data_IF_340352207488
#
_entry.id   IF_340352207488
#
_cell.length_a   1.000
_cell.length_b   1.000
_cell.length_c   1.000
_cell.angle_alpha   90.00
_cell.angle_beta   90.00
_cell.angle_gamma   90.00
#
_symmetry.space_group_name_H-M   'P 1'
#
loop_
_entity.id
_entity.type
_entity.pdbx_description
1 polymer ?
#
# COMPACT_ATOMS: atom_id res chain seq x y z
N UNK A 1 -20.07 -41.83 -11.53
CA UNK A 1 -18.72 -41.66 -11.60
C UNK A 1 -18.49 -40.05 -12.75
N UNK A 2 -17.80 -39.58 -12.11
CA UNK A 2 -17.43 -38.11 -12.66
C UNK A 2 -16.57 -38.33 -13.72
N UNK A 3 -15.97 -38.15 -14.80
CA UNK A 3 -15.22 -38.47 -15.69
C UNK A 3 -14.22 -36.72 -15.51
N UNK A 4 -13.01 -37.18 -14.47
CA UNK A 4 -12.25 -36.23 -14.34
C UNK A 4 -11.77 -35.31 -15.93
N UNK A 5 -11.62 -34.09 -16.21
CA UNK A 5 -11.22 -33.14 -17.03
C UNK A 5 -9.77 -33.84 -17.62
N UNK A 6 -9.47 -34.07 -18.20
CA UNK A 6 -7.97 -34.24 -18.76
C UNK A 6 -7.00 -32.70 -18.44
N UNK A 7 -6.32 -32.70 -18.42
CA UNK A 7 -5.46 -31.66 -18.31
C UNK A 7 -4.69 -31.44 -19.13
N UNK A 8 -4.74 -31.86 -20.29
CA UNK A 8 -4.50 -31.31 -21.88
C UNK A 8 -5.10 -30.82 -22.33
N UNK A 9 -6.75 -30.94 -22.24
CA UNK A 9 -7.90 -30.18 -22.53
C UNK A 9 -8.01 -28.82 -21.79
N UNK A 10 -7.72 -28.55 -20.54
CA UNK A 10 -7.90 -27.92 -19.82
C UNK A 10 -6.85 -26.65 -19.90
N UNK A 11 -5.63 -27.07 -20.94
CA UNK A 11 -4.29 -25.85 -20.41
C UNK A 11 -4.11 -25.56 -22.07
N UNK A 12 -4.29 -26.12 -22.95
CA UNK A 12 -3.82 -26.36 -24.14
C UNK A 12 -2.40 -26.39 -25.01
N UNK A 13 -2.42 -26.46 -25.95
CA UNK A 13 -0.80 -26.44 -26.37
C UNK A 13 -0.01 -25.45 -26.43
N UNK A 14 1.60 -25.03 -26.10
CA UNK A 14 2.17 -23.87 -26.02
C UNK A 14 3.15 -23.99 -24.75
N UNK A 15 2.92 -24.36 -23.52
CA UNK A 15 3.37 -24.04 -22.03
C UNK A 15 5.03 -24.40 -22.17
N UNK A 16 6.02 -23.67 -21.71
CA UNK A 16 7.00 -23.77 -21.29
C UNK A 16 6.95 -25.21 -20.85
N UNK A 17 7.99 -25.77 -20.62
CA UNK A 17 8.33 -27.37 -19.75
C UNK A 17 7.69 -27.06 -18.53
N UNK A 18 8.41 -26.26 -17.46
CA UNK A 18 8.90 -25.74 -15.97
C UNK A 18 7.21 -25.55 -15.67
N UNK A 19 6.65 -24.69 -16.40
CA UNK A 19 4.92 -24.32 -16.49
C UNK A 19 4.23 -25.48 -16.31
N UNK A 20 4.39 -26.15 -17.14
CA UNK A 20 3.35 -27.96 -17.32
C UNK A 20 3.64 -28.03 -16.16
N UNK A 21 4.58 -28.58 -15.81
CA UNK A 21 4.77 -29.76 -14.84
C UNK A 21 4.64 -29.26 -13.32
N UNK A 22 4.58 -27.80 -13.13
CA UNK A 22 3.82 -27.26 -12.01
C UNK A 22 2.38 -26.77 -12.30
N UNK A 23 1.64 -27.09 -13.43
CA UNK A 23 0.67 -27.10 -13.49
C UNK A 23 -0.43 -28.37 -13.15
N UNK A 24 0.65 -29.30 -13.73
CA UNK A 24 0.32 -30.83 -13.91
C UNK A 24 -0.23 -30.98 -11.99
N UNK A 25 0.96 -30.73 -11.65
CA UNK A 25 1.35 -31.00 -10.05
C UNK A 25 0.07 -30.52 -9.21
N UNK A 26 -0.12 -29.10 -9.73
CA UNK A 26 -1.41 -28.51 -9.04
C UNK A 26 -3.23 -29.09 -9.76
N UNK A 27 -3.31 -29.72 -10.86
CA UNK A 27 -4.48 -30.77 -11.27
C UNK A 27 -4.33 -31.84 -10.35
N UNK A 28 -3.14 -32.76 -10.32
CA UNK A 28 -3.47 -33.72 -9.38
C UNK A 28 -3.66 -33.66 -8.00
N UNK A 29 -3.47 -32.54 -7.09
CA UNK A 29 -4.10 -31.70 -6.29
C UNK A 29 -5.10 -31.80 -5.97
N UNK A 30 -5.78 -31.29 -7.16
CA UNK A 30 -7.16 -30.74 -7.09
C UNK A 30 -8.12 -32.13 -7.60
N UNK A 31 -7.73 -33.09 -8.09
CA UNK A 31 -8.07 -34.59 -8.24
C UNK A 31 -8.05 -34.86 -7.19
N UNK A 32 -6.87 -34.61 -6.20
CA UNK A 32 -6.96 -35.55 -4.48
C UNK A 32 -8.20 -34.92 -4.07
N UNK A 33 -8.24 -33.35 -3.75
CA UNK A 33 -8.97 -33.13 -3.03
C UNK A 33 -10.27 -33.60 -3.44
N UNK A 34 -11.10 -34.19 -4.10
CA UNK A 34 -12.54 -34.02 -4.62
C UNK A 34 -13.20 -33.41 -5.34
N UNK A 35 -14.25 -33.99 -5.48
CA UNK A 35 -15.21 -32.77 -5.48
C UNK A 35 -15.75 -31.89 -4.42
N UNK A 36 -16.01 -30.69 -5.10
CA UNK A 36 -16.34 -29.71 -3.89
C UNK A 36 -17.60 -30.39 -2.95
N UNK A 37 -17.55 -29.86 -1.92
CA UNK A 37 -18.89 -30.68 -0.85
C UNK A 37 -20.76 -30.19 -1.84
N UNK A 38 -21.57 -31.36 -1.56
CA UNK A 38 -22.68 -30.40 -2.24
C UNK A 38 -23.03 -28.93 -1.15
N UNK A 39 -23.55 -28.40 -2.12
CA UNK A 39 -24.32 -27.09 -1.44
C UNK A 39 -25.43 -27.54 -0.29
N UNK A 40 -25.52 -26.72 0.60
CA UNK A 40 -26.84 -27.01 1.37
C UNK A 40 -27.82 -26.60 0.77
N UNK A 41 -28.99 -27.09 0.74
CA UNK A 41 -30.56 -27.00 -0.14
C UNK A 41 -31.17 -25.66 -0.02
N UNK A 42 -30.29 -25.08 1.37
CA UNK A 42 -30.80 -23.21 0.97
C UNK A 42 -30.01 -22.55 0.52
N UNK A 43 -28.96 -23.01 -0.16
CA UNK A 43 -27.78 -22.18 -1.22
C UNK A 43 -28.24 -22.18 -2.64
N UNK A 44 -29.04 -24.00 -2.95
CA UNK A 44 -29.56 -24.46 -4.16
C UNK A 44 -30.26 -23.61 -4.97
N UNK A 45 -31.73 -23.12 -4.00
CA UNK A 45 -32.75 -22.33 -4.55
C UNK A 45 -32.04 -20.50 -4.48
N UNK A 46 -32.44 -19.73 -5.41
CA UNK A 46 -32.01 -18.54 -5.40
C UNK A 46 -33.00 -17.65 -4.32
N UNK A 47 -32.62 -16.88 -3.49
CA UNK A 47 -33.61 -16.25 -2.83
C UNK A 47 -34.68 -15.70 -2.85
N UNK A 48 -35.62 -16.23 -2.75
CA UNK A 48 -36.99 -15.86 -3.38
C UNK A 48 -37.18 -14.48 -3.43
N UNK A 49 -36.96 -13.58 -4.52
CA UNK A 49 -36.88 -12.27 -4.85
C UNK A 49 -38.18 -11.62 -4.11
N UNK A 50 -39.10 -12.80 -3.75
CA UNK A 50 -40.23 -12.26 -2.67
C UNK A 50 -39.96 -11.67 -1.28
N UNK A 51 -38.84 -11.85 -0.75
CA UNK A 51 -38.22 -10.64 0.57
C UNK A 51 -39.05 -9.49 0.17
N UNK A 52 -40.36 -9.34 0.81
CA UNK A 52 -41.08 -8.06 1.12
C UNK A 52 -40.52 -6.71 1.02
N UNK A 53 -39.77 -6.40 -0.40
CA UNK A 53 -39.90 -4.77 -0.22
C UNK A 53 -41.05 -4.35 0.00
N UNK A 54 -40.60 -4.23 0.92
CA UNK A 54 -42.26 -2.92 1.74
C UNK A 54 -42.41 -1.88 0.67
N UNK A 55 -43.25 -2.16 -1.24
CA UNK A 55 -43.10 -1.01 -1.36
C UNK A 55 -43.27 -0.24 -0.67
N UNK A 56 -42.68 0.97 -0.57
CA UNK A 56 -42.91 2.49 0.11
C UNK A 56 -44.18 2.70 -1.10
N UNK A 57 -45.04 3.32 -0.47
CA UNK A 57 -46.45 3.71 -1.62
C UNK A 57 -46.08 5.19 -1.11
N UNK A 58 -45.41 5.89 -2.16
CA UNK A 58 -45.19 7.37 -1.72
C UNK A 58 -46.48 8.25 -1.53
N UNK A 59 -47.68 7.96 -1.50
CA UNK A 59 -49.16 8.56 -2.09
C UNK A 59 -49.72 8.57 -1.18
N UNK A 60 -49.30 8.07 0.13
CA UNK A 60 -50.35 8.35 1.49
C UNK A 60 -49.39 9.74 2.23
N UNK A 61 -47.98 10.12 2.04
CA UNK A 61 -47.65 11.01 2.89
C UNK A 61 -47.81 12.83 2.37
N UNK A 62 -48.57 13.25 3.17
CA UNK A 62 -49.14 14.77 2.90
C UNK A 62 -47.62 15.56 2.29
N UNK A 63 -47.85 16.11 1.15
CA UNK A 63 -46.08 16.40 0.58
C UNK A 63 -45.64 17.26 1.36
N UNK A 64 -46.23 18.09 2.93
CA UNK A 64 -45.59 18.82 3.65
C UNK A 64 -44.36 18.04 4.38
N UNK A 65 -44.71 16.79 4.85
CA UNK A 65 -43.87 15.81 5.38
C UNK A 65 -42.88 15.26 4.59
N UNK A 66 -42.72 15.07 3.20
CA UNK A 66 -42.10 14.53 2.58
C UNK A 66 -41.07 15.56 2.55
N UNK A 67 -41.58 16.79 2.38
CA UNK A 67 -40.28 18.07 2.14
C UNK A 67 -39.51 17.85 3.53
N UNK A 68 -40.41 17.85 4.39
CA UNK A 68 -39.27 18.21 5.82
C UNK A 68 -38.81 16.50 6.18
N UNK A 69 -39.08 15.35 5.68
CA UNK A 69 -38.53 14.42 5.77
C UNK A 69 -37.13 14.54 5.08
N UNK A 70 -37.22 15.08 3.15
CA UNK A 70 -35.81 15.22 2.57
C UNK A 70 -34.91 16.42 2.97
N UNK A 71 -35.51 17.40 3.89
CA UNK A 71 -34.89 18.18 4.96
C UNK A 71 -33.89 17.84 5.74
N UNK A 72 -34.47 17.13 6.49
CA UNK A 72 -33.58 16.12 7.05
C UNK A 72 -32.96 15.56 7.01
N UNK A 73 -32.82 14.61 5.92
CA UNK A 73 -32.16 13.76 5.39
C UNK A 73 -31.00 14.24 4.82
N UNK A 74 -30.84 15.27 4.41
CA UNK A 74 -30.06 16.19 3.73
C UNK A 74 -29.30 17.16 4.55
N UNK A 75 -29.48 17.65 5.90
CA UNK A 75 -29.10 17.90 6.96
C UNK A 75 -27.84 17.14 7.87
N UNK A 76 -28.77 15.78 8.04
CA UNK A 76 -27.82 14.78 7.99
C UNK A 76 -26.49 14.28 6.98
N UNK A 77 -26.87 13.81 6.29
CA UNK A 77 -25.93 13.75 4.82
C UNK A 77 -25.24 14.73 4.87
N UNK A 78 -25.73 16.30 5.16
CA UNK A 78 -24.58 17.33 4.80
C UNK A 78 -23.47 16.89 6.67
N UNK A 79 -24.16 17.42 7.86
CA UNK A 79 -23.32 16.95 8.83
C UNK A 79 -22.52 15.64 8.76
N UNK A 80 -22.92 14.52 8.03
CA UNK A 80 -21.74 12.92 7.88
C UNK A 80 -20.65 13.61 6.91
N UNK A 81 -21.21 14.18 5.97
CA UNK A 81 -20.43 14.54 4.94
C UNK A 81 -18.83 15.79 5.42
N UNK A 82 -19.74 16.76 5.83
CA UNK A 82 -18.82 17.41 6.80
C UNK A 82 -17.45 16.95 7.96
N UNK A 83 -18.43 16.39 8.45
CA UNK A 83 -17.86 15.46 9.85
C UNK A 83 -16.42 14.53 9.20
N UNK A 84 -17.18 13.62 7.90
CA UNK A 84 -16.26 12.69 7.71
C UNK A 84 -14.82 13.19 6.70
N UNK A 85 -15.36 14.62 6.22
CA UNK A 85 -14.33 15.28 5.56
C UNK A 85 -13.65 16.16 6.52
N UNK A 86 -13.64 16.52 7.53
CA UNK A 86 -13.02 17.22 8.93
C UNK A 86 -11.93 16.12 9.58
N UNK A 87 -12.25 14.86 9.75
CA UNK A 87 -11.95 13.83 10.30
C UNK A 87 -11.40 13.10 9.52
N UNK A 88 -11.82 12.50 7.63
CA UNK A 88 -11.09 12.37 7.04
C UNK A 88 -9.52 12.83 6.34
N UNK A 89 -9.90 14.16 6.64
CA UNK A 89 -8.39 15.04 6.77
C UNK A 89 -7.60 14.69 7.58
N UNK A 90 -7.70 13.53 8.54
CA UNK A 90 -6.90 13.39 9.68
C UNK A 90 -5.62 14.24 9.44
N UNK A 91 -5.59 15.02 10.17
CA UNK A 91 -4.23 15.29 10.80
C UNK A 91 -3.01 14.08 10.85
N UNK A 92 -2.13 13.40 9.97
CA UNK A 92 -1.07 12.67 9.99
C UNK A 92 -0.61 13.23 11.52
N UNK A 93 -1.15 11.69 12.47
CA UNK A 93 -0.75 11.88 13.88
C UNK A 93 0.57 12.53 13.84
N UNK A 94 0.94 13.02 14.96
CA UNK A 94 2.48 13.49 15.02
C UNK A 94 3.17 12.68 15.31
N UNK A 95 4.19 12.61 14.28
CA UNK A 95 5.26 11.79 14.39
C UNK A 95 5.78 11.68 15.54
N UNK A 96 5.99 11.56 16.31
CA UNK A 96 7.03 11.24 17.45
C UNK A 96 8.28 10.71 16.97
N UNK A 97 9.01 11.72 17.02
CA UNK A 97 10.49 11.21 16.55
C UNK A 97 11.37 11.09 18.55
N UNK A 98 11.93 10.03 18.46
CA UNK A 98 12.93 9.38 19.39
C UNK A 98 14.40 9.90 18.85
N UNK A 99 14.95 9.56 17.68
CA UNK A 99 15.88 10.18 17.03
C UNK A 99 15.90 10.59 15.77
N UNK A 100 16.41 11.82 15.87
CA UNK A 100 16.98 12.22 14.35
C UNK A 100 18.20 12.79 13.54
N UNK A 101 18.54 12.59 12.66
CA UNK A 101 19.69 12.88 12.14
C UNK A 101 20.05 13.55 10.92
N UNK A 102 20.89 14.46 10.76
CA UNK A 102 21.38 15.81 9.70
C UNK A 102 22.14 15.46 8.73
N UNK A 103 22.08 15.07 7.75
CA UNK A 103 22.78 15.25 6.00
C UNK A 103 22.80 16.21 5.72
N UNK A 104 23.90 16.43 5.62
CA UNK A 104 24.27 18.52 5.18
C UNK A 104 25.61 17.81 4.48
N UNK A 105 25.24 18.06 2.95
CA UNK A 105 26.41 19.20 1.96
C UNK A 105 26.30 20.69 1.72
N UNK A 106 26.67 20.73 1.01
CA UNK A 106 26.66 22.15 0.35
C UNK A 106 25.44 22.85 -0.70
N UNK A 107 24.86 21.63 -1.34
CA UNK A 107 23.61 21.10 -1.88
C UNK A 107 22.95 20.85 -1.46
N UNK A 108 22.66 19.94 -0.26
CA UNK A 108 21.42 19.23 0.01
C UNK A 108 21.63 19.16 1.80
N UNK A 109 20.19 19.63 2.54
CA UNK A 109 20.08 19.28 3.23
C UNK A 109 18.93 18.36 3.66
N UNK A 110 18.83 17.59 4.29
CA UNK A 110 18.24 16.46 4.52
C UNK A 110 17.90 16.36 6.41
N UNK A 111 17.08 15.60 6.67
CA UNK A 111 16.84 14.90 8.20
C UNK A 111 16.03 13.83 8.10
N UNK A 112 16.52 12.75 8.62
CA UNK A 112 15.92 11.29 8.82
C UNK A 112 15.74 11.37 10.49
N UNK A 113 14.49 11.35 10.73
CA UNK A 113 14.00 10.94 12.36
C UNK A 113 13.39 9.68 12.37
N UNK A 114 13.60 8.99 13.43
CA UNK A 114 12.95 7.64 13.43
C UNK A 114 11.98 8.05 14.79
N UNK A 115 11.15 7.36 14.73
CA UNK A 115 10.02 7.19 15.55
C UNK A 115 10.38 5.77 16.53
N UNK A 116 9.20 5.52 17.59
CA UNK A 116 9.50 4.40 18.41
C UNK A 116 8.86 3.19 16.96
N UNK A 117 9.87 1.87 17.78
CA UNK A 117 9.31 1.04 17.46
C UNK A 117 7.88 -0.18 17.21
N UNK A 118 7.43 -0.04 16.51
CA UNK A 118 5.91 -0.97 16.16
C UNK A 118 5.73 -2.15 16.86
N UNK A 119 4.84 -2.34 17.36
CA UNK A 119 4.09 -3.59 18.05
C UNK A 119 5.02 -4.96 16.73
N UNK A 120 4.93 -4.58 15.42
CA UNK A 120 5.07 -5.57 14.23
C UNK A 120 6.51 -5.54 14.30
N UNK A 121 7.24 -4.92 14.89
CA UNK A 121 8.82 -4.43 15.03
C UNK A 121 8.94 -3.98 13.80
N UNK A 122 8.56 -2.77 12.85
CA UNK A 122 9.04 -1.86 12.49
C UNK A 122 8.98 -0.64 13.05
N UNK A 123 10.26 -0.10 12.25
CA UNK A 123 10.61 1.43 12.86
C UNK A 123 9.77 2.64 11.95
N UNK A 124 8.90 3.45 12.09
CA UNK A 124 8.66 4.30 11.01
C UNK A 124 9.78 5.27 10.99
N UNK A 125 9.81 5.99 10.00
CA UNK A 125 11.28 6.96 9.30
C UNK A 125 10.65 8.22 8.91
N UNK A 126 11.13 8.95 9.06
CA UNK A 126 10.88 10.37 8.50
C UNK A 126 11.59 10.96 7.91
N UNK A 127 11.81 11.06 6.50
CA UNK A 127 12.67 11.72 5.53
C UNK A 127 12.21 13.20 5.71
N UNK A 128 13.10 14.19 5.23
CA UNK A 128 12.80 15.70 4.93
C UNK A 128 14.03 16.09 4.10
N UNK A 129 13.88 16.10 3.07
CA UNK A 129 15.28 16.46 1.73
C UNK A 129 14.23 17.79 1.11
N UNK A 130 15.64 18.46 1.40
CA UNK A 130 15.78 19.89 0.59
C UNK A 130 17.36 19.97 -0.43
N UNK A 131 16.95 20.57 -2.04
CA UNK A 131 18.15 20.72 -2.52
C UNK A 131 18.53 19.67 -3.45
N UNK A 132 17.32 18.56 -3.64
CA UNK A 132 17.87 18.00 -4.61
C UNK A 132 16.75 18.03 -5.99
N UNK A 133 17.60 17.81 -7.12
CA UNK A 133 17.31 18.18 -8.17
C UNK A 133 16.33 16.66 -8.69
N UNK A 134 15.08 17.40 -9.47
CA UNK A 134 14.36 16.51 -10.12
C UNK A 134 15.08 15.63 -10.94
N UNK A 135 15.14 14.14 -11.27
CA UNK A 135 15.46 13.51 -11.96
C UNK A 135 14.92 13.22 -13.07
N UNK A 136 15.89 12.63 -13.97
CA UNK A 136 15.26 11.79 -15.63
C UNK A 136 14.36 10.47 -15.26
N UNK A 137 13.49 10.37 -15.93
CA UNK A 137 12.95 9.46 -15.86
C UNK A 137 13.51 7.95 -15.85
N UNK A 138 13.21 7.14 -15.16
CA UNK A 138 13.57 6.01 -14.74
C UNK A 138 14.89 6.07 -13.73
N UNK A 139 15.46 7.37 -13.50
CA UNK A 139 16.26 7.26 -12.00
C UNK A 139 15.81 7.88 -11.05
N UNK A 140 16.24 7.14 -9.81
CA UNK A 140 15.77 7.53 -8.27
C UNK A 140 16.71 7.87 -7.39
N UNK A 141 16.43 8.54 -6.11
CA UNK A 141 16.88 8.79 -5.35
C UNK A 141 16.81 7.31 -4.24
N UNK A 142 17.82 7.17 -3.61
CA UNK A 142 17.80 5.68 -2.24
C UNK A 142 18.47 6.13 -1.43
N UNK A 143 17.76 5.96 -0.52
CA UNK A 143 18.03 6.38 1.31
C UNK A 143 18.60 4.40 1.56
N UNK A 144 19.68 4.87 2.47
CA UNK A 144 20.61 4.27 2.56
C UNK A 144 20.96 3.46 3.77
N UNK A 145 20.83 2.34 4.69
CA UNK A 145 21.49 2.86 6.03
C UNK A 145 22.77 1.94 5.57
N UNK A 146 23.99 2.61 6.42
CA UNK A 146 25.41 2.27 6.14
C UNK A 146 25.96 1.74 7.42
N UNK A 147 27.01 0.81 6.91
CA UNK A 147 27.87 0.25 8.44
C UNK A 147 29.29 0.35 8.04
N UNK A 148 29.70 1.02 8.09
CA UNK A 148 31.56 1.77 7.95
C UNK A 148 31.21 2.10 6.53
N UNK A 149 30.57 3.15 6.63
CA UNK A 149 30.57 3.49 5.16
C UNK A 149 30.21 3.16 3.71
N UNK A 150 29.19 2.04 4.03
CA UNK A 150 29.15 1.26 3.16
C UNK A 150 27.24 0.74 2.93
N UNK A 151 27.12 1.30 1.83
CA UNK A 151 25.63 0.83 1.74
C UNK A 151 25.07 -0.93 2.27
N UNK A 152 24.59 -0.93 3.11
CA UNK A 152 23.92 -2.68 3.51
C UNK A 152 22.61 -2.39 3.21
N UNK A 153 21.49 -1.28 3.30
CA UNK A 153 20.14 -2.16 3.43
C UNK A 153 20.03 -0.99 2.79
N UNK A 154 18.36 -0.74 2.26
CA UNK A 154 17.53 0.27 1.58
C UNK A 154 16.69 0.77 2.19
N UNK A 155 16.51 1.21 2.69
CA UNK A 155 15.18 2.10 3.22
C UNK A 155 14.55 2.29 2.47
N UNK A 156 14.45 2.92 1.60
CA UNK A 156 13.09 3.45 0.67
C UNK A 156 13.72 3.87 -0.71
N UNK A 157 13.05 4.05 -1.60
CA UNK A 157 13.61 4.58 -3.04
C UNK A 157 12.34 5.91 -3.00
N UNK A 158 12.73 6.77 -3.48
CA UNK A 158 11.81 8.54 -3.78
C UNK A 158 12.38 9.15 -4.94
N UNK A 159 11.85 9.77 -5.21
CA UNK A 159 11.90 10.74 -6.45
C UNK A 159 11.27 12.36 -5.55
N UNK A 160 11.83 13.50 -6.25
CA UNK A 160 11.80 14.61 -5.76
C UNK A 160 11.04 15.30 -6.92
N UNK A 161 10.18 16.11 -6.90
CA UNK A 161 9.29 17.21 -7.93
C UNK A 161 10.67 18.51 -8.16
N UNK A 162 11.54 18.61 -7.39
CA UNK A 162 12.76 19.96 -7.75
C UNK A 162 13.65 19.81 -6.32
N UNK A 163 13.82 21.66 -6.18
CA UNK A 163 15.01 21.92 -5.30
C UNK A 163 14.10 21.89 -3.58
N UNK A 164 12.99 21.85 -3.67
CA UNK A 164 11.97 22.49 -2.51
C UNK A 164 11.90 21.10 -1.85
N UNK A 165 11.71 21.68 -0.16
CA UNK A 165 11.10 20.63 0.74
C UNK A 165 10.63 19.61 0.48
N UNK A 166 10.65 18.44 0.45
CA UNK A 166 9.88 17.18 0.21
C UNK A 166 10.14 15.98 2.00
N UNK A 167 8.26 16.02 2.28
CA UNK A 167 8.73 15.01 2.96
C UNK A 167 8.63 13.90 2.83
N UNK A 168 8.40 12.72 3.09
CA UNK A 168 8.83 11.07 2.66
C UNK A 168 8.58 10.34 4.30
N UNK A 169 7.85 9.41 3.96
CA UNK A 169 7.57 8.09 5.29
C UNK A 169 8.15 6.97 4.69
N UNK A 170 8.48 6.21 5.63
CA UNK A 170 9.45 4.52 5.12
C UNK A 170 9.20 4.04 6.73
N UNK A 171 8.18 2.86 6.39
CA UNK A 171 8.50 1.80 7.43
C UNK A 171 9.67 0.84 7.13
N UNK A 172 10.49 0.71 8.32
CA UNK A 172 11.95 -0.12 8.06
C UNK A 172 11.78 -1.02 8.97
N UNK A 173 12.01 -2.45 8.81
CA UNK A 173 11.66 -3.75 9.39
C UNK A 173 13.24 -3.71 10.22
N UNK A 174 14.08 -3.07 9.93
CA UNK A 174 15.74 -2.73 10.57
C UNK A 174 15.66 -2.45 11.66
N UNK A 175 16.28 -2.48 12.90
CA UNK A 175 16.97 -2.05 14.02
C UNK A 175 17.84 -0.87 13.67
N UNK A 176 17.47 0.81 13.53
CA UNK A 176 18.44 1.53 13.37
C UNK A 176 19.77 1.72 14.40
N UNK A 177 19.92 0.85 15.36
CA UNK A 177 21.19 1.06 16.23
C UNK A 177 22.12 0.06 15.58
N UNK A 178 21.70 -0.76 14.67
CA UNK A 178 22.40 -1.70 13.91
C UNK A 178 23.10 -0.95 13.30
N UNK A 179 23.25 0.17 12.42
CA UNK A 179 24.31 0.80 11.63
C UNK A 179 24.52 2.37 12.42
N UNK A 180 25.63 2.27 11.85
CA UNK A 180 26.09 3.27 12.19
C UNK A 180 26.19 5.04 10.72
N UNK A 181 25.08 4.78 10.12
CA UNK A 181 25.27 5.94 9.30
C UNK A 181 24.18 5.62 8.10
N UNK A 182 23.92 7.03 7.57
CA UNK A 182 23.09 6.80 6.63
C UNK A 182 23.23 7.59 5.04
N UNK A 183 22.55 7.11 4.19
CA UNK A 183 23.40 7.92 2.79
C UNK A 183 22.24 7.98 1.68
N UNK A 184 22.04 8.86 1.36
CA UNK A 184 21.01 9.55 0.22
C UNK A 184 21.97 9.17 -1.42
N UNK A 185 21.78 8.05 -2.27
CA UNK A 185 22.42 7.99 -3.32
C UNK A 185 21.46 8.29 -4.70
N UNK A 186 21.57 8.57 -5.86
CA UNK A 186 21.40 8.53 -6.94
C UNK A 186 21.01 7.46 -7.54
N UNK A 187 20.26 6.90 -7.91
CA UNK A 187 20.22 5.45 -8.84
C UNK A 187 20.13 6.06 -10.39
N UNK A 188 21.02 5.68 -11.08
CA UNK A 188 20.99 5.76 -12.57
C UNK A 188 21.10 4.60 -13.07
N UNK A 189 19.79 4.65 -13.95
CA UNK A 189 19.46 3.87 -14.69
C UNK A 189 20.23 3.18 -15.85
N UNK A 190 21.08 3.62 -16.08
CA UNK A 190 21.92 3.74 -17.47
C UNK A 190 22.89 2.85 -17.47
N UNK A 191 23.92 3.34 -16.35
CA UNK A 191 25.25 2.81 -15.77
C UNK A 191 24.82 1.69 -14.53
N UNK A 192 23.37 1.52 -14.16
CA UNK A 192 23.49 0.55 -12.78
C UNK A 192 23.81 1.08 -11.96
N UNK A 193 24.30 2.09 -11.59
CA UNK A 193 24.55 2.72 -10.35
C UNK A 193 24.41 3.36 -9.56
N UNK A 194 24.44 3.32 -7.95
CA UNK A 194 24.11 4.31 -7.10
C UNK A 194 25.45 5.56 -7.02
N UNK A 195 25.06 6.61 -7.21
CA UNK A 195 25.94 7.27 -7.29
C UNK A 195 25.52 8.30 -6.03
N UNK A 196 26.60 8.21 -4.51
CA UNK A 196 26.53 9.23 -3.70
C UNK A 196 26.28 10.90 -3.77
N UNK A 197 25.23 11.29 -3.03
CA UNK A 197 24.64 12.81 -2.69
C UNK A 197 24.85 13.41 -1.58
N UNK A 198 24.76 12.40 -0.51
CA UNK A 198 24.89 13.03 0.85
C UNK A 198 25.34 11.77 1.77
N UNK A 199 25.78 11.76 2.68
CA UNK A 199 25.66 10.76 3.96
C UNK A 199 26.33 11.48 5.14
N UNK A 200 25.91 10.57 6.21
CA UNK A 200 26.06 11.05 7.30
C UNK A 200 25.63 10.22 8.47
N UNK A 201 27.14 10.28 9.66
CA UNK A 201 27.03 8.89 10.56
C UNK A 201 25.59 9.09 11.61
N UNK A 202 25.25 7.99 12.20
CA UNK A 202 24.44 8.24 13.24
C UNK A 202 24.61 8.02 14.55
#
# INVERSE_FOLDING_TARGET
MSDAPNFKDLVGEGLPPGEQERLERVHELLIAAGPPPELPPELEEPPDGRRNVRQFDPTGLPRRRVGAALALAAAIALIAFLGGYITGHSKNPPFESVRSVALVNDQVQATVSFGPRDANGNTPMRLRVAGLKKLAARDYYVLYMTKNGKPVVVCGSFNVGGPQSTTLRFPVAYDPAKFNGLEIARWEHVTRKAVPVVSAQL
#
